data_IF_347913829518
#
_entry.id   IF_347913829518
#
_cell.length_a   1.000
_cell.length_b   1.000
_cell.length_c   1.000
_cell.angle_alpha   90.00
_cell.angle_beta   90.00
_cell.angle_gamma   90.00
#
_symmetry.space_group_name_H-M   'P 1'
#
loop_
_entity.id
_entity.type
_entity.pdbx_description
1 polymer ?
#
# COMPACT_ATOMS: atom_id res chain seq x y z
N UNK A 1 -8.71 -1.74 9.62
CA UNK A 1 -9.66 -0.73 9.42
C UNK A 1 -9.51 -0.46 7.84
N UNK A 2 -10.94 -1.26 6.87
CA UNK A 2 -10.40 -0.74 5.61
C UNK A 2 -10.47 0.87 5.62
N UNK A 3 -9.17 1.40 4.64
CA UNK A 3 -9.25 3.15 4.16
C UNK A 3 -10.69 3.48 3.92
N UNK A 4 -10.95 4.49 4.05
CA UNK A 4 -11.63 4.96 3.43
C UNK A 4 -11.97 5.13 1.55
N UNK A 5 -10.66 5.40 0.98
CA UNK A 5 -10.94 5.39 -0.33
C UNK A 5 -11.40 4.31 -1.06
N UNK A 6 -12.37 3.32 -0.63
CA UNK A 6 -13.17 2.15 -0.91
C UNK A 6 -14.90 3.34 -0.92
N UNK A 7 -14.63 4.34 -0.53
CA UNK A 7 -15.90 5.64 -0.56
C UNK A 7 -15.62 6.16 -1.96
N UNK A 8 -14.99 5.68 -2.83
CA UNK A 8 -14.61 6.13 -4.67
C UNK A 8 -16.34 5.69 -4.93
N UNK A 9 -16.17 4.58 -4.44
CA UNK A 9 -17.42 3.21 -5.47
C UNK A 9 -18.68 3.58 -4.36
N UNK A 10 -19.52 4.47 -5.65
CA UNK A 10 -21.08 4.65 -4.52
C UNK A 10 -21.89 4.12 -5.88
N UNK A 11 -23.25 4.31 -5.40
CA UNK A 11 -24.16 4.32 -6.25
C UNK A 11 -25.13 5.62 -6.16
N UNK A 12 -24.97 6.67 -7.15
CA UNK A 12 -25.66 7.63 -7.05
C UNK A 12 -26.71 7.64 -7.20
N UNK A 13 -27.65 8.60 -6.46
CA UNK A 13 -29.40 8.76 -5.85
C UNK A 13 -29.69 9.74 -7.06
N UNK A 14 -30.70 9.47 -7.35
CA UNK A 14 -31.82 10.76 -8.21
C UNK A 14 -31.55 12.24 -7.70
N UNK A 15 -31.35 12.31 -6.28
CA UNK A 15 -31.21 13.39 -5.41
C UNK A 15 -29.94 13.96 -5.96
N UNK A 16 -28.06 13.19 -6.38
CA UNK A 16 -27.02 13.81 -6.74
C UNK A 16 -26.49 13.10 -5.70
N UNK A 17 -26.84 12.60 -4.44
CA UNK A 17 -25.76 11.88 -3.17
C UNK A 17 -25.49 10.53 -3.51
N UNK A 18 -24.69 10.49 -2.71
CA UNK A 18 -23.55 9.01 -3.05
C UNK A 18 -24.14 8.44 -1.94
N UNK A 19 -24.40 6.88 -2.61
CA UNK A 19 -24.68 6.00 -1.49
C UNK A 19 -23.74 4.95 -1.36
N UNK A 20 -22.66 4.79 -0.36
CA UNK A 20 -21.65 4.15 -0.15
C UNK A 20 -21.87 3.00 -0.24
N UNK A 21 -23.10 2.57 0.95
CA UNK A 21 -23.17 1.56 1.12
C UNK A 21 -23.69 -0.12 0.03
N UNK A 22 -23.86 0.92 -1.10
CA UNK A 22 -24.26 -0.17 -2.62
C UNK A 22 -22.93 -0.09 -2.83
N UNK A 23 -21.84 -0.98 -3.02
CA UNK A 23 -20.77 -1.56 -3.19
C UNK A 23 -20.44 -2.73 -4.08
N UNK A 24 -21.87 -2.36 -5.15
CA UNK A 24 -21.96 -3.10 -6.47
C UNK A 24 -21.31 -2.83 -7.58
N UNK A 25 -21.14 -1.43 -7.68
CA UNK A 25 -20.99 -1.08 -8.76
C UNK A 25 -19.74 0.32 -8.78
N UNK A 26 -18.50 0.50 -9.35
CA UNK A 26 -17.73 1.44 -9.15
C UNK A 26 -17.14 2.44 -10.62
N UNK A 27 -17.92 2.05 -11.56
CA UNK A 27 -17.32 3.39 -12.64
C UNK A 27 -18.04 4.72 -12.76
N UNK A 28 -18.60 4.76 -11.74
CA UNK A 28 -19.05 6.63 -11.89
C UNK A 28 -17.92 7.22 -11.06
N UNK A 29 -17.79 6.09 -9.47
CA UNK A 29 -16.43 7.18 -8.46
C UNK A 29 -15.49 7.02 -9.72
N UNK A 30 -14.84 5.65 -10.26
CA UNK A 30 -13.57 5.64 -10.81
C UNK A 30 -13.56 6.86 -11.92
N UNK A 31 -14.36 7.16 -12.81
CA UNK A 31 -14.89 8.23 -13.45
C UNK A 31 -14.25 9.42 -12.87
N UNK A 32 -14.77 9.77 -11.75
CA UNK A 32 -14.77 11.03 -11.06
C UNK A 32 -13.21 11.23 -10.60
N UNK A 33 -12.89 10.04 -9.87
CA UNK A 33 -11.61 9.83 -9.20
C UNK A 33 -10.25 10.14 -10.09
N UNK A 34 -11.29 10.06 -11.34
CA UNK A 34 -9.99 10.16 -12.46
C UNK A 34 -10.04 11.58 -13.17
N UNK A 35 -11.08 12.11 -13.92
CA UNK A 35 -11.58 12.97 -14.02
C UNK A 35 -10.91 14.48 -13.15
N UNK A 36 -10.93 14.45 -12.18
CA UNK A 36 -11.76 15.30 -11.58
C UNK A 36 -10.25 15.76 -10.53
N UNK A 37 -9.87 14.44 -9.72
CA UNK A 37 -8.59 14.41 -9.05
C UNK A 37 -7.44 14.10 -9.19
N UNK A 38 -7.25 12.92 -10.35
CA UNK A 38 -5.74 12.52 -10.28
C UNK A 38 -5.42 13.42 -11.41
N UNK A 39 -6.45 13.33 -12.78
CA UNK A 39 -5.78 14.42 -13.85
C UNK A 39 -5.40 15.56 -13.57
N UNK A 40 -6.12 16.31 -12.74
CA UNK A 40 -5.76 17.55 -12.15
C UNK A 40 -4.64 18.29 -11.25
N UNK A 41 -4.63 16.85 -10.74
CA UNK A 41 -3.15 16.34 -10.30
C UNK A 41 -1.75 16.40 -10.24
N UNK A 42 -2.52 15.51 -11.56
CA UNK A 42 -0.88 15.18 -12.33
C UNK A 42 -0.61 16.84 -13.35
N UNK A 43 -1.65 17.69 -13.76
CA UNK A 43 -1.19 18.58 -14.15
C UNK A 43 -0.38 19.44 -13.74
N UNK A 44 -0.97 20.13 -12.37
CA UNK A 44 -0.10 20.55 -11.27
C UNK A 44 1.08 20.43 -11.67
N UNK A 45 1.05 19.09 -11.30
CA UNK A 45 2.85 18.53 -11.06
C UNK A 45 3.90 18.66 -12.19
N UNK A 46 3.02 18.47 -13.52
CA UNK A 46 3.73 18.63 -14.79
C UNK A 46 4.09 19.94 -14.56
N UNK A 47 3.65 21.26 -14.43
CA UNK A 47 4.07 22.60 -14.44
C UNK A 47 5.38 22.76 -13.20
N UNK A 48 5.30 22.23 -12.29
CA UNK A 48 6.32 22.71 -11.29
C UNK A 48 7.54 21.59 -10.86
N UNK A 49 7.39 20.54 -11.63
CA UNK A 49 8.41 19.08 -11.80
C UNK A 49 9.82 19.09 -12.39
N UNK A 50 10.01 20.71 -13.42
CA UNK A 50 11.42 20.90 -13.84
C UNK A 50 11.54 22.27 -12.68
N UNK A 51 10.97 22.91 -11.84
CA UNK A 51 11.05 24.10 -10.85
C UNK A 51 11.08 23.14 -9.52
N UNK A 52 11.19 22.61 -8.97
CA UNK A 52 11.22 21.95 -7.65
C UNK A 52 10.88 20.41 -7.68
N UNK A 53 12.07 19.52 -6.64
CA UNK A 53 11.97 18.22 -7.00
C UNK A 53 10.19 17.60 -5.99
N UNK A 54 9.87 16.80 -6.83
CA UNK A 54 8.65 16.69 -6.14
C UNK A 54 8.10 15.07 -6.12
N UNK A 55 7.70 14.91 -4.56
CA UNK A 55 7.84 13.15 -3.81
C UNK A 55 6.18 12.77 -3.67
N UNK A 56 5.91 12.10 -4.12
CA UNK A 56 4.45 11.65 -4.16
C UNK A 56 4.66 9.82 -3.62
N UNK A 57 4.12 10.09 -2.59
CA UNK A 57 3.87 8.72 -1.60
C UNK A 57 2.19 8.35 -2.38
N UNK A 58 2.08 7.12 -3.32
CA UNK A 58 0.56 6.43 -3.45
C UNK A 58 -0.32 6.00 -2.34
N UNK A 59 -1.33 6.27 -2.19
CA UNK A 59 -2.49 6.00 -1.73
C UNK A 59 -2.27 5.10 -0.20
N UNK A 60 -1.79 5.36 0.95
CA UNK A 60 -1.55 4.67 1.88
C UNK A 60 -2.66 4.28 2.49
N UNK A 61 -2.75 2.77 3.06
CA UNK A 61 -3.43 1.84 3.57
C UNK A 61 -4.31 1.53 2.58
N UNK A 62 -4.01 1.10 1.54
CA UNK A 62 -5.07 1.38 0.39
C UNK A 62 -4.88 -0.67 -0.31
N UNK A 63 -3.48 -0.79 -0.84
CA UNK A 63 -3.71 -2.28 -1.76
C UNK A 63 -3.48 -3.14 -0.63
N UNK A 64 -2.83 -3.10 0.64
CA UNK A 64 -2.88 -3.99 1.55
C UNK A 64 -3.49 -4.64 2.31
N UNK A 65 -5.15 -3.64 2.33
CA UNK A 65 -6.37 -4.25 2.68
C UNK A 65 -6.80 -5.48 1.83
N UNK A 66 -6.31 -5.18 0.39
CA UNK A 66 -6.21 -6.45 -0.38
C UNK A 66 -6.06 -7.61 -0.53
N UNK A 67 -4.93 -7.54 0.26
CA UNK A 67 -3.68 -8.56 0.70
C UNK A 67 -4.37 -9.59 1.79
N UNK A 68 -4.55 -8.43 2.68
CA UNK A 68 -5.19 -9.14 4.33
C UNK A 68 -6.49 -9.32 4.73
N UNK A 69 -7.04 -8.33 4.19
CA UNK A 69 -8.58 -8.02 4.76
C UNK A 69 -9.70 -8.45 4.03
N UNK A 70 -9.61 -9.42 3.35
CA UNK A 70 -10.79 -9.69 1.97
C UNK A 70 -12.07 -10.39 2.77
N UNK A 71 -12.06 -10.62 4.02
CA UNK A 71 -13.15 -11.71 4.97
C UNK A 71 -14.01 -10.36 5.20
N UNK A 72 -13.38 -8.56 5.08
CA UNK A 72 -14.00 -7.37 5.78
C UNK A 72 -15.11 -7.20 4.47
N UNK A 73 -16.11 -7.61 4.27
CA UNK A 73 -17.35 -6.67 2.96
C UNK A 73 -16.84 -5.38 2.47
N UNK A 74 -16.36 -4.71 3.25
CA UNK A 74 -15.95 -3.41 2.99
C UNK A 74 -14.29 -3.15 1.85
N UNK A 75 -13.50 -4.65 2.37
CA UNK A 75 -12.38 -4.48 1.81
C UNK A 75 -12.37 -5.49 0.60
N UNK A 76 -13.14 -6.10 1.01
CA UNK A 76 -12.99 -7.55 -0.09
C UNK A 76 -14.31 -7.48 -1.03
N UNK A 77 -15.04 -6.03 -0.89
CA UNK A 77 -15.79 -5.79 -2.07
C UNK A 77 -15.89 -5.57 -3.24
N UNK A 78 -16.11 -6.30 -4.38
CA UNK A 78 -15.78 -6.56 -5.93
C UNK A 78 -15.54 -5.06 -6.07
N UNK A 79 -16.63 -4.02 -5.89
CA UNK A 79 -15.80 -2.76 -6.09
C UNK A 79 -14.92 -1.57 -5.36
N UNK A 80 -14.63 -2.21 -4.15
CA UNK A 80 -13.34 -1.73 -3.15
C UNK A 80 -12.04 -2.16 -4.24
N UNK A 81 -11.82 -3.34 -4.42
CA UNK A 81 -10.99 -4.22 -5.11
C UNK A 81 -10.90 -3.92 -6.62
N UNK A 82 -12.01 -3.21 -7.10
CA UNK A 82 -11.96 -2.37 -8.55
C UNK A 82 -11.57 -0.81 -8.22
N UNK A 83 -12.10 -0.44 -7.39
CA UNK A 83 -11.43 1.10 -6.94
C UNK A 83 -10.36 1.14 -6.88
N UNK A 84 -9.42 0.44 -5.79
CA UNK A 84 -8.22 0.15 -5.44
C UNK A 84 -7.45 -0.31 -6.35
N UNK A 85 -7.57 -1.25 -7.47
CA UNK A 85 -6.41 -1.92 -8.15
C UNK A 85 -6.40 -1.16 -9.58
N UNK A 86 -7.91 -0.56 -10.26
CA UNK A 86 -7.77 0.38 -11.23
C UNK A 86 -7.36 1.73 -10.92
N UNK A 87 -8.04 1.80 -9.68
CA UNK A 87 -7.63 3.91 -9.39
C UNK A 87 -6.30 4.30 -9.15
N UNK A 88 -5.71 3.50 -8.30
CA UNK A 88 -4.04 3.57 -8.07
C UNK A 88 -3.23 2.70 -9.53
N UNK A 89 -3.56 2.19 -10.21
CA UNK A 89 -2.87 1.79 -11.47
C UNK A 89 -2.84 2.66 -12.42
N UNK A 90 -4.35 3.75 -12.80
CA UNK A 90 -4.10 4.59 -13.38
C UNK A 90 -3.47 6.07 -12.57
N UNK A 91 -3.65 6.16 -11.32
CA UNK A 91 -2.58 7.29 -11.01
C UNK A 91 -1.42 7.45 -11.16
N UNK A 92 -0.60 6.18 -11.21
CA UNK A 92 0.76 5.55 -11.05
C UNK A 92 1.19 6.10 -12.75
N UNK A 93 0.12 5.59 -13.62
CA UNK A 93 0.36 5.49 -14.65
C UNK A 93 0.58 6.83 -15.34
N UNK A 94 -0.81 8.02 -15.09
CA UNK A 94 -0.52 9.24 -15.21
C UNK A 94 0.50 9.96 -14.52
N UNK A 95 0.97 9.32 -13.03
CA UNK A 95 2.33 10.63 -13.01
C UNK A 95 3.53 9.99 -13.37
N UNK A 96 3.92 8.73 -13.58
CA UNK A 96 4.74 8.28 -14.24
C UNK A 96 5.27 8.18 -16.29
N UNK A 97 3.81 8.58 -16.60
CA UNK A 97 4.31 9.03 -18.08
C UNK A 97 3.94 10.78 -18.38
N UNK A 98 2.97 11.17 -18.11
CA UNK A 98 2.84 12.35 -17.77
C UNK A 98 3.61 13.58 -17.25
N UNK A 99 4.40 12.95 -15.34
CA UNK A 99 5.00 13.96 -14.97
C UNK A 99 6.73 12.86 -14.59
N UNK A 100 7.27 12.18 -15.46
CA UNK A 100 8.13 11.67 -15.30
C UNK A 100 9.17 11.88 -14.50
N UNK A 101 9.45 13.71 -13.87
CA UNK A 101 10.27 13.96 -12.93
C UNK A 101 9.92 14.04 -11.61
N UNK A 102 8.78 13.29 -11.34
CA UNK A 102 8.49 13.02 -10.22
C UNK A 102 8.74 11.76 -9.54
N UNK A 103 9.29 11.97 -8.19
CA UNK A 103 9.60 11.00 -7.53
C UNK A 103 8.21 10.09 -7.20
N UNK A 104 7.94 9.13 -7.88
CA UNK A 104 7.01 8.43 -7.19
C UNK A 104 6.82 6.71 -6.41
N UNK A 105 6.31 6.85 -5.22
CA UNK A 105 6.25 5.67 -3.93
C UNK A 105 4.99 5.35 -4.09
N UNK A 106 4.95 3.99 -3.67
CA UNK A 106 3.99 3.28 -3.13
C UNK A 106 3.80 2.95 -2.48
N UNK A 107 2.65 2.84 -1.57
CA UNK A 107 2.82 2.50 0.18
C UNK A 107 2.34 1.16 0.18
N UNK A 108 3.34 0.73 1.05
CA UNK A 108 3.49 -0.53 1.50
C UNK A 108 3.47 -1.24 3.16
N UNK A 109 2.37 -0.38 3.57
CA UNK A 109 1.96 -0.75 4.94
C UNK A 109 3.06 -0.91 5.68
N UNK A 110 3.49 -1.52 6.60
CA UNK A 110 4.47 -1.67 7.62
C UNK A 110 4.70 -3.34 8.12
N UNK A 111 5.74 -3.23 8.44
CA UNK A 111 6.46 -4.85 9.01
C UNK A 111 5.17 -5.40 9.84
N UNK A 112 4.78 -4.64 10.84
CA UNK A 112 3.76 -5.16 11.84
C UNK A 112 2.24 -5.66 10.99
N UNK A 113 2.26 -5.51 9.57
CA UNK A 113 1.19 -5.88 8.54
C UNK A 113 1.99 -7.19 7.39
N UNK A 114 2.86 -6.43 7.02
CA UNK A 114 3.15 -7.63 5.90
C UNK A 114 4.41 -7.94 6.13
N UNK A 115 4.95 -8.10 7.52
CA UNK A 115 6.14 -8.62 8.03
C UNK A 115 5.81 -10.84 8.36
N UNK A 116 4.42 -10.85 7.87
CA UNK A 116 4.21 -12.27 7.61
C UNK A 116 4.78 -12.42 6.72
N UNK A 117 5.45 -13.96 6.04
CA UNK A 117 5.91 -14.24 4.69
C UNK A 117 4.47 -14.44 3.84
N UNK A 118 3.50 -14.82 4.54
CA UNK A 118 2.25 -15.31 3.51
C UNK A 118 1.38 -13.74 2.63
N UNK A 119 1.36 -12.93 3.69
CA UNK A 119 0.81 -11.26 3.37
C UNK A 119 1.88 -10.79 2.40
N UNK A 120 3.27 -10.88 2.85
CA UNK A 120 4.09 -9.92 1.39
C UNK A 120 3.86 -11.12 0.35
N UNK A 121 3.62 -12.15 0.52
CA UNK A 121 3.75 -12.97 -0.80
C UNK A 121 2.51 -12.60 -1.72
N UNK A 122 1.20 -12.60 -0.92
CA UNK A 122 -0.48 -12.30 -1.67
C UNK A 122 0.13 -10.82 -2.42
N UNK A 123 0.72 -9.65 -1.46
CA UNK A 123 0.68 -8.17 -2.01
C UNK A 123 1.62 -7.82 -3.18
N UNK A 124 2.81 -8.72 -3.13
CA UNK A 124 3.59 -9.29 -4.35
C UNK A 124 3.33 -9.79 -5.54
N UNK A 125 1.80 -10.53 -5.16
CA UNK A 125 1.55 -11.62 -5.97
C UNK A 125 0.58 -10.26 -7.10
N UNK A 126 -0.52 -9.81 -5.78
CA UNK A 126 -0.92 -8.53 -6.51
C UNK A 126 -0.67 -7.62 -7.15
N UNK A 127 0.29 -7.08 -6.98
CA UNK A 127 1.02 -5.66 -7.55
C UNK A 127 1.74 -6.44 -9.38
N UNK A 128 2.18 -7.13 -8.92
CA UNK A 128 2.57 -8.30 -10.34
C UNK A 128 1.34 -8.48 -11.45
N UNK A 129 -0.13 -8.87 -10.63
CA UNK A 129 -1.48 -9.05 -11.78
C UNK A 129 -1.32 -7.27 -12.13
N UNK A 130 -1.26 -5.96 -11.08
CA UNK A 130 -1.64 -5.25 -11.52
C UNK A 130 -1.37 -4.31 -12.88
N UNK A 131 0.08 -4.92 -13.02
CA UNK A 131 0.81 -4.66 -14.19
C UNK A 131 1.17 -2.99 -14.12
N UNK A 132 1.76 -3.01 -12.82
CA UNK A 132 2.13 -1.35 -12.79
C UNK A 132 3.61 -1.01 -13.78
N UNK A 133 3.34 0.00 -13.71
CA UNK A 133 4.97 0.53 -14.41
C UNK A 133 6.26 0.74 -13.33
N UNK A 134 6.62 -0.53 -12.65
CA UNK A 134 7.33 -0.49 -11.98
C UNK A 134 8.60 0.01 -12.14
N UNK A 135 9.27 0.00 -13.08
CA UNK A 135 10.65 0.37 -13.50
C UNK A 135 10.26 1.93 -13.56
N UNK A 136 9.42 2.67 -13.55
CA UNK A 136 9.20 3.67 -13.53
C UNK A 136 9.01 4.52 -12.30
N UNK A 137 8.88 3.55 -11.60
CA UNK A 137 8.56 4.46 -10.07
C UNK A 137 9.95 4.41 -9.65
N UNK A 138 9.95 5.01 -8.63
CA UNK A 138 11.39 5.05 -7.35
C UNK A 138 11.44 4.15 -6.53
N UNK A 139 9.94 3.38 -6.01
CA UNK A 139 10.20 2.44 -4.93
C UNK A 139 8.91 2.26 -4.02
N UNK A 140 8.95 2.06 -2.50
CA UNK A 140 7.87 1.58 -2.19
C UNK A 140 8.39 2.83 -0.80
N UNK A 141 7.08 2.87 0.00
CA UNK A 141 7.19 3.42 1.25
C UNK A 141 6.69 2.53 2.18
N UNK A 142 6.99 2.82 3.72
CA UNK A 142 6.71 1.88 4.45
C UNK A 142 6.82 2.47 5.73
N UNK A 143 5.90 2.54 6.68
CA UNK A 143 4.84 2.98 8.30
C UNK A 143 5.19 4.71 8.21
N UNK A 144 3.88 4.56 6.82
CA UNK A 144 3.50 5.82 6.62
C UNK A 144 2.09 6.27 7.50
N UNK A 145 2.13 7.15 8.61
CA UNK A 145 1.41 7.12 9.51
C UNK A 145 1.07 6.56 10.84
N UNK A 146 2.40 5.61 10.74
CA UNK A 146 2.64 4.43 11.80
C UNK A 146 3.35 4.98 12.79
N UNK A 147 3.63 3.62 13.55
CA UNK A 147 4.57 3.61 14.71
C UNK A 147 5.81 2.58 15.17
N UNK A 148 5.63 1.91 13.99
CA UNK A 148 6.95 0.95 13.88
C UNK A 148 8.14 1.39 13.93
N UNK A 149 9.10 0.85 15.09
CA UNK A 149 10.97 1.07 15.23
C UNK A 149 11.05 0.89 13.99
N UNK A 150 11.95 2.12 13.75
CA UNK A 150 12.93 2.33 12.64
C UNK A 150 13.85 0.73 12.96
N UNK A 151 14.56 0.48 14.22
CA UNK A 151 15.58 -0.25 14.39
C UNK A 151 16.71 -0.80 13.90
N UNK A 152 17.13 -1.68 13.67
CA UNK A 152 18.63 -2.21 13.06
C UNK A 152 18.31 -3.33 12.23
N UNK A 153 18.74 -3.17 10.77
CA UNK A 153 18.85 -4.64 10.30
C UNK A 153 19.46 -5.98 10.50
N UNK A 154 18.83 -6.86 11.03
CA UNK A 154 19.16 -8.26 11.42
C UNK A 154 19.89 -8.72 10.71
N UNK A 155 21.14 -9.75 11.06
CA UNK A 155 21.60 -10.98 9.88
C UNK A 155 20.41 -11.76 9.42
N UNK A 156 20.51 -11.90 7.94
CA UNK A 156 19.44 -12.89 7.37
C UNK A 156 19.79 -13.89 7.62
N UNK A 157 18.80 -15.27 8.28
CA UNK A 157 18.53 -16.21 8.88
C UNK A 157 17.27 -16.83 8.64
N UNK A 158 16.95 -17.17 6.98
CA UNK A 158 15.69 -17.79 7.01
C UNK A 158 15.47 -19.17 7.33
N UNK A 159 14.14 -19.37 7.76
CA UNK A 159 13.65 -20.28 8.52
C UNK A 159 12.58 -21.29 7.74
N UNK A 160 12.07 -20.30 7.04
CA UNK A 160 10.82 -21.07 6.23
C UNK A 160 10.56 -19.74 4.51
N UNK A 161 10.92 -20.50 3.81
CA UNK A 161 11.02 -19.73 2.67
C UNK A 161 11.90 -18.55 2.57
N UNK A 162 11.35 -17.55 2.14
CA UNK A 162 12.29 -16.28 2.48
C UNK A 162 12.34 -15.78 4.15
N UNK A 163 10.87 -15.84 5.02
CA UNK A 163 10.80 -15.42 6.20
C UNK A 163 12.34 -15.40 6.41
N UNK A 164 12.77 -14.20 6.96
CA UNK A 164 14.06 -14.36 8.19
C UNK A 164 13.45 -14.54 9.87
N UNK A 165 13.95 -15.90 9.92
CA UNK A 165 13.73 -16.41 10.99
C UNK A 165 14.59 -16.07 12.56
N UNK A 166 15.49 -14.68 12.01
CA UNK A 166 16.83 -14.56 13.40
C UNK A 166 16.14 -14.27 14.29
N UNK A 167 15.01 -13.01 14.48
CA UNK A 167 14.42 -12.81 16.03
C UNK A 167 13.27 -13.91 16.65
N UNK A 168 12.93 -14.78 15.85
CA UNK A 168 11.53 -15.91 15.90
C UNK A 168 11.74 -16.40 16.84
N UNK A 169 10.65 -16.67 17.47
CA UNK A 169 11.23 -17.66 18.51
C UNK A 169 11.50 -17.75 19.82
N UNK A 170 11.94 -16.25 20.05
CA UNK A 170 12.91 -15.76 21.09
C UNK A 170 14.28 -16.06 20.72
N UNK A 171 14.50 -16.02 19.85
CA UNK A 171 16.39 -16.16 19.25
C UNK A 171 16.83 -15.13 19.30
N UNK A 172 18.44 -14.63 20.06
CA UNK A 172 19.00 -13.50 19.85
C UNK A 172 17.82 -12.06 20.43
N UNK A 173 17.06 -12.40 21.36
CA UNK A 173 16.37 -11.36 21.74
C UNK A 173 17.41 -10.48 22.72
N UNK A 174 18.27 -10.72 23.06
CA UNK A 174 19.31 -9.65 23.74
C UNK A 174 20.22 -8.66 22.60
N UNK A 175 20.13 -9.11 21.58
CA UNK A 175 20.46 -8.10 20.47
C UNK A 175 19.80 -7.13 19.86
N UNK A 176 19.80 -5.82 19.46
CA UNK A 176 19.60 -4.77 19.55
C UNK A 176 18.69 -5.07 17.82
N UNK A 177 18.95 -5.39 16.89
CA UNK A 177 17.90 -5.69 16.13
C UNK A 177 16.90 -6.44 16.23
N UNK A 178 16.95 -7.21 17.14
CA UNK A 178 15.78 -8.23 17.78
C UNK A 178 14.86 -7.54 18.96
N UNK A 179 15.45 -6.08 19.17
CA UNK A 179 14.20 -5.31 20.07
C UNK A 179 13.01 -5.22 19.31
N UNK A 180 11.76 -5.70 19.79
CA UNK A 180 10.26 -5.69 19.53
C UNK A 180 9.55 -5.62 20.43
N UNK A 181 9.08 -3.60 20.47
CA UNK A 181 8.45 -3.15 21.44
C UNK A 181 6.98 -3.27 20.92
N UNK A 182 7.02 -3.94 19.74
CA UNK A 182 5.40 -4.13 19.38
C UNK A 182 5.06 -6.03 19.65
N UNK A 183 6.06 -6.55 20.14
CA UNK A 183 6.10 -8.04 20.14
C UNK A 183 5.29 -8.62 18.78
N UNK A 184 5.79 -8.46 17.52
CA UNK A 184 5.55 -9.14 16.33
C UNK A 184 6.45 -10.33 16.48
N UNK A 185 7.69 -10.70 16.94
CA UNK A 185 8.56 -11.35 17.04
C UNK A 185 7.48 -12.86 17.41
N UNK A 186 6.98 -12.89 18.56
CA UNK A 186 6.10 -13.74 19.03
C UNK A 186 5.01 -14.87 18.42
N UNK A 187 4.62 -13.77 17.53
CA UNK A 187 3.34 -13.94 16.33
C UNK A 187 4.21 -14.10 15.00
N UNK A 188 5.21 -14.59 14.81
CA UNK A 188 5.97 -14.93 13.74
C UNK A 188 6.01 -14.00 12.73
N UNK A 189 5.66 -12.92 12.59
CA UNK A 189 6.44 -11.92 11.79
C UNK A 189 7.98 -11.21 11.95
N UNK A 190 8.42 -11.44 11.01
CA UNK A 190 9.72 -11.09 10.39
C UNK A 190 10.08 -9.51 11.48
N UNK A 191 9.43 -9.02 10.73
CA UNK A 191 8.95 -7.73 10.33
C UNK A 191 8.92 -6.96 11.57
N UNK A 192 10.10 -7.17 12.74
CA UNK A 192 9.92 -6.67 14.05
C UNK A 192 10.25 -5.34 14.19
N UNK A 193 10.98 -4.36 12.99
CA UNK A 193 11.22 -2.99 12.93
C UNK A 193 11.02 -2.65 11.60
N UNK A 194 11.28 -1.41 10.77
CA UNK A 194 11.29 -0.84 9.53
C UNK A 194 12.57 -1.60 8.61
N UNK A 195 13.71 -2.13 9.08
CA UNK A 195 14.76 -2.45 8.70
C UNK A 195 14.70 -3.86 8.43
N UNK A 196 14.24 -4.68 8.80
CA UNK A 196 13.56 -5.95 9.04
C UNK A 196 12.36 -5.97 8.36
N UNK A 197 11.71 -5.05 7.57
CA UNK A 197 10.17 -5.17 6.94
C UNK A 197 9.80 -6.58 6.71
N UNK A 198 10.58 -7.08 5.99
CA UNK A 198 10.34 -8.68 5.86
C UNK A 198 10.92 -9.76 5.23
#
# INVERSE_FOLDING_TARGET
>A
ACSRNGEICCKYLPDGRCDYTHQTECEAGLKEYKETYADPFVEVLQEFASKVPIVVVVEPDSLPNLATNLDDPRCGGAATRQAYEEGIKYAIEQLTSKAPEVAVYLDAAHGGWLGWQDNLVDFMRMLKRMDLPVAKMRGFATNVANYQPLGSLCPHQPDSGNRNGYCLNHRHADETCCADPCGLAKDWSAGNNELNYA
#
